data_IF_463766726942
#
_entry.id   IF_463766726942
#
_cell.length_a   1.000
_cell.length_b   1.000
_cell.length_c   1.000
_cell.angle_alpha   90.00
_cell.angle_beta   90.00
_cell.angle_gamma   90.00
#
_symmetry.space_group_name_H-M   'P 1'
#
loop_
_entity.id
_entity.type
_entity.pdbx_description
1 polymer ?
#
# COMPACT_ATOMS: atom_id res chain seq x y z
N UNK A 1 -5.02 6.74 31.68
CA UNK A 1 -6.48 5.63 32.23
C UNK A 1 -7.59 5.89 31.08
N UNK A 2 -8.18 7.05 30.63
CA UNK A 2 -9.28 7.49 29.94
C UNK A 2 -9.27 6.53 28.23
N UNK A 3 -7.45 6.88 27.66
CA UNK A 3 -7.92 6.00 26.51
C UNK A 3 -7.84 4.68 26.54
N UNK A 4 -7.67 3.74 27.28
CA UNK A 4 -8.02 2.68 27.30
C UNK A 4 -9.67 2.27 26.96
N UNK A 5 -10.30 3.42 28.24
CA UNK A 5 -11.77 3.05 28.17
C UNK A 5 -12.53 2.92 27.02
N UNK A 6 -12.17 4.46 26.51
CA UNK A 6 -12.64 5.29 24.63
C UNK A 6 -12.05 3.45 24.07
N UNK A 7 -11.13 3.28 23.96
CA UNK A 7 -10.84 2.31 22.95
C UNK A 7 -11.64 0.59 23.15
N UNK A 8 -12.03 0.97 24.55
CA UNK A 8 -12.90 -0.67 24.83
C UNK A 8 -14.29 -0.59 23.96
N UNK A 9 -14.56 0.35 24.74
CA UNK A 9 -16.26 1.21 24.57
C UNK A 9 -16.62 1.10 23.32
N UNK A 10 -15.73 1.81 22.27
CA UNK A 10 -15.83 1.49 20.74
C UNK A 10 -16.04 0.57 19.74
N UNK A 11 -14.77 -0.48 20.88
CA UNK A 11 -14.40 -1.76 19.84
C UNK A 11 -15.69 -2.61 20.35
N UNK A 12 -16.51 -2.65 21.33
CA UNK A 12 -17.54 -3.14 21.88
C UNK A 12 -18.39 -2.71 21.12
N UNK A 13 -19.16 -1.21 20.72
CA UNK A 13 -20.49 -0.71 20.20
C UNK A 13 -19.59 -1.28 19.20
N UNK A 14 -18.98 -1.24 18.15
CA UNK A 14 -18.96 -1.35 16.18
C UNK A 14 -19.43 -3.32 16.56
N UNK A 15 -18.58 -3.74 17.52
CA UNK A 15 -19.26 -5.62 17.13
C UNK A 15 -20.31 -5.81 17.70
N UNK A 16 -21.54 -5.05 18.50
CA UNK A 16 -22.21 -4.60 18.82
C UNK A 16 -23.49 -4.82 17.15
N UNK A 17 -22.98 -3.49 16.28
CA UNK A 17 -23.47 -3.47 15.10
C UNK A 17 -22.87 -4.30 14.29
N UNK A 18 -22.02 -4.95 14.18
CA UNK A 18 -21.72 -6.08 13.33
C UNK A 18 -22.64 -6.74 13.46
N UNK A 19 -22.69 -7.26 14.46
CA UNK A 19 -23.73 -7.90 15.14
C UNK A 19 -25.42 -8.24 14.60
N UNK A 20 -25.78 -7.06 14.86
CA UNK A 20 -26.89 -6.71 14.71
C UNK A 20 -27.52 -6.38 13.19
N UNK A 21 -26.56 -6.28 12.18
CA UNK A 21 -27.17 -6.54 10.69
C UNK A 21 -26.63 -7.38 9.83
N UNK A 22 -27.56 -8.59 10.15
CA UNK A 22 -27.13 -10.11 9.78
C UNK A 22 -26.61 -9.80 8.26
N UNK A 23 -26.21 -10.54 7.21
CA UNK A 23 -25.49 -10.50 5.86
C UNK A 23 -27.03 -9.77 5.71
N UNK A 24 -27.01 -8.47 4.68
CA UNK A 24 -28.03 -8.40 3.55
C UNK A 24 -27.52 -9.21 2.94
N UNK A 25 -28.75 -9.99 2.50
CA UNK A 25 -28.99 -10.93 1.39
C UNK A 25 -29.70 -10.42 0.12
N UNK A 26 -28.60 -10.18 -0.90
CA UNK A 26 -30.01 -9.15 -1.52
C UNK A 26 -30.46 -10.85 -2.72
N UNK A 27 -31.67 -10.84 -2.62
CA UNK A 27 -32.48 -11.69 -2.84
C UNK A 27 -33.59 -11.37 -4.16
N UNK A 28 -33.43 -11.82 -5.03
CA UNK A 28 -34.86 -11.41 -6.05
C UNK A 28 -36.41 -11.60 -5.15
N UNK A 29 -36.99 -10.97 -5.62
CA UNK A 29 -38.58 -11.30 -5.11
C UNK A 29 -38.96 -12.43 -5.18
N UNK A 30 -38.18 -13.64 -6.03
CA UNK A 30 -38.52 -15.12 -5.98
C UNK A 30 -37.78 -15.87 -4.92
N UNK A 31 -36.67 -15.53 -4.51
CA UNK A 31 -35.79 -15.99 -3.10
C UNK A 31 -34.79 -16.54 -3.79
N UNK A 32 -34.41 -16.04 -5.53
CA UNK A 32 -32.43 -16.53 -5.36
C UNK A 32 -31.53 -15.29 -5.28
N UNK A 33 -30.49 -15.72 -5.23
CA UNK A 33 -29.57 -15.10 -5.54
C UNK A 33 -29.24 -14.07 -6.02
N UNK A 34 -29.16 -13.05 -5.63
CA UNK A 34 -28.37 -11.82 -6.92
C UNK A 34 -27.17 -12.53 -7.48
N UNK A 35 -26.84 -13.13 -8.76
CA UNK A 35 -25.48 -13.34 -8.79
C UNK A 35 -24.65 -11.96 -9.21
N UNK A 36 -23.33 -11.69 -8.69
CA UNK A 36 -22.65 -10.32 -9.36
C UNK A 36 -22.57 -10.66 -10.47
N UNK A 37 -22.28 -9.47 -11.37
CA UNK A 37 -21.94 -9.49 -12.69
C UNK A 37 -20.43 -9.41 -12.81
N UNK A 38 -20.54 -10.89 -13.46
CA UNK A 38 -18.75 -11.63 -13.89
C UNK A 38 -18.12 -10.59 -14.81
N UNK A 39 -16.91 -10.52 -13.82
CA UNK A 39 -15.93 -9.34 -14.85
C UNK A 39 -15.54 -9.74 -16.14
N UNK A 40 -15.49 -9.18 -17.23
CA UNK A 40 -15.40 -9.09 -18.38
C UNK A 40 -14.20 -9.93 -18.67
N UNK A 41 -13.86 -10.79 -19.90
CA UNK A 41 -12.06 -10.93 -20.17
C UNK A 41 -11.36 -9.75 -20.48
N UNK A 42 -12.35 -8.87 -20.85
CA UNK A 42 -11.59 -7.55 -21.27
C UNK A 42 -10.94 -6.85 -20.32
N UNK A 43 -12.09 -6.77 -19.46
CA UNK A 43 -11.53 -6.04 -17.84
C UNK A 43 -10.48 -6.89 -17.08
N UNK A 44 -10.46 -8.36 -16.80
CA UNK A 44 -9.13 -8.91 -16.25
C UNK A 44 -8.03 -8.75 -17.16
N UNK A 45 -8.14 -9.12 -18.49
CA UNK A 45 -6.78 -8.47 -19.47
C UNK A 45 -6.32 -6.99 -19.33
N UNK A 46 -7.16 -6.23 -19.26
CA UNK A 46 -6.40 -5.27 -18.97
C UNK A 46 -5.85 -4.68 -17.66
N UNK A 47 -6.71 -5.59 -16.58
CA UNK A 47 -5.83 -5.60 -15.31
C UNK A 47 -4.45 -5.92 -15.48
N UNK A 48 -4.24 -6.95 -16.33
CA UNK A 48 -3.11 -8.00 -16.06
C UNK A 48 -1.81 -6.62 -16.93
N UNK A 49 -2.57 -5.93 -17.90
CA UNK A 49 -1.65 -5.29 -18.86
C UNK A 49 -1.32 -4.24 -18.02
N UNK A 50 -2.07 -3.36 -17.14
CA UNK A 50 -1.47 -2.09 -16.07
C UNK A 50 -0.35 -2.84 -15.25
N UNK A 51 -0.76 -3.91 -14.70
CA UNK A 51 -0.27 -4.83 -13.48
C UNK A 51 1.05 -4.82 -14.05
N UNK A 52 1.51 -5.33 -15.36
CA UNK A 52 2.53 -6.18 -16.50
C UNK A 52 3.21 -4.08 -16.76
N UNK A 53 2.59 -2.93 -17.13
CA UNK A 53 3.63 -1.94 -16.83
C UNK A 53 4.03 -1.25 -15.73
N UNK A 54 3.18 -1.60 -14.37
CA UNK A 54 3.59 -1.28 -13.43
C UNK A 54 4.82 -2.24 -13.05
N UNK A 55 4.83 -3.25 -13.51
CA UNK A 55 6.40 -4.43 -12.81
C UNK A 55 7.45 -3.45 -14.16
N UNK A 56 7.32 -3.19 -15.22
CA UNK A 56 8.33 -2.43 -15.94
C UNK A 56 8.78 -1.68 -15.34
N UNK A 57 8.08 -1.03 -15.10
CA UNK A 57 8.32 0.92 -14.42
C UNK A 57 9.51 0.43 -13.21
N UNK A 58 8.46 -0.46 -12.18
CA UNK A 58 9.39 -1.04 -11.11
C UNK A 58 10.27 -1.33 -11.31
N UNK A 59 11.12 -2.78 -12.33
CA UNK A 59 12.39 -3.00 -12.96
C UNK A 59 13.29 -1.81 -13.40
N UNK A 60 12.90 -1.10 -13.82
CA UNK A 60 13.43 0.29 -14.30
C UNK A 60 13.95 1.25 -12.74
N UNK A 61 13.31 1.10 -11.93
CA UNK A 61 13.16 1.85 -10.97
C UNK A 61 14.36 1.66 -9.98
N UNK A 62 14.13 0.15 -10.09
CA UNK A 62 15.04 -1.06 -9.05
C UNK A 62 16.39 -0.65 -9.46
N UNK A 63 16.78 -0.87 -10.85
CA UNK A 63 18.03 -1.04 -11.87
C UNK A 63 18.27 0.39 -11.76
N UNK A 64 17.96 1.75 -11.87
CA UNK A 64 18.66 2.80 -11.55
C UNK A 64 18.52 3.09 -10.07
N UNK A 65 18.22 2.71 -9.32
CA UNK A 65 18.73 2.40 -7.60
C UNK A 65 19.53 1.74 -7.36
N UNK A 66 20.00 0.69 -8.12
CA UNK A 66 20.60 -0.14 -7.49
C UNK A 66 22.30 0.22 -7.80
N UNK A 67 22.78 1.35 -9.15
CA UNK A 67 23.39 2.00 -9.55
C UNK A 67 23.72 3.74 -8.98
N UNK A 68 22.52 4.36 -8.33
CA UNK A 68 22.53 5.51 -7.91
C UNK A 68 23.12 5.39 -6.50
N UNK A 69 22.49 4.33 -5.81
CA UNK A 69 23.00 4.53 -4.24
C UNK A 69 24.02 4.19 -4.07
N UNK A 70 24.91 3.50 -4.39
CA UNK A 70 26.24 3.34 -4.54
C UNK A 70 27.46 4.58 -4.38
N UNK A 71 26.87 5.44 -6.28
CA UNK A 71 27.46 6.76 -6.45
C UNK A 71 27.43 7.91 -5.16
N UNK A 72 25.61 7.86 -4.81
CA UNK A 72 25.41 9.01 -3.52
C UNK A 72 26.03 8.36 -2.50
N UNK A 73 26.24 7.14 -1.82
CA UNK A 73 27.36 6.69 -1.02
C UNK A 73 28.80 7.25 -1.23
N UNK A 74 29.71 7.07 -2.16
CA UNK A 74 30.60 7.48 -1.90
C UNK A 74 30.50 9.06 -2.13
N UNK A 75 29.46 9.68 -2.95
CA UNK A 75 29.24 11.17 -2.98
C UNK A 75 29.24 11.83 -1.58
N UNK A 76 28.94 11.20 -0.61
CA UNK A 76 28.20 11.25 0.85
C UNK A 76 29.43 11.07 1.63
N UNK A 77 30.21 10.40 1.06
CA UNK A 77 31.73 9.85 2.38
C UNK A 77 32.91 10.88 1.60
N UNK A 78 32.86 11.19 0.50
CA UNK A 78 33.29 12.01 -0.36
C UNK A 78 33.54 13.54 0.78
N UNK A 79 31.76 14.04 0.66
CA UNK A 79 31.71 15.62 0.58
C UNK A 79 31.93 15.44 2.35
N UNK A 80 31.88 14.43 2.84
CA UNK A 80 32.32 14.38 4.49
C UNK A 80 33.72 14.78 4.72
N UNK A 81 34.15 14.00 4.16
CA UNK A 81 35.51 13.67 4.40
C UNK A 81 36.30 15.07 3.97
N UNK A 82 35.71 15.65 2.89
CA UNK A 82 36.18 17.34 2.60
C UNK A 82 35.69 17.76 3.71
N UNK A 83 34.53 18.43 4.12
CA UNK A 83 34.41 18.88 4.84
C UNK A 83 34.91 19.00 6.43
N UNK A 84 35.23 17.81 6.71
CA UNK A 84 35.51 17.42 7.44
C UNK A 84 37.38 18.01 7.68
N UNK A 85 38.13 17.42 6.66
CA UNK A 85 39.40 18.30 6.46
C UNK A 85 39.79 19.57 6.46
N UNK A 86 38.51 20.62 5.71
CA UNK A 86 38.70 21.91 5.95
C UNK A 86 38.48 22.04 7.16
N UNK A 87 37.51 21.84 8.02
CA UNK A 87 37.51 22.04 9.62
C UNK A 87 38.77 22.30 10.36
N UNK A 88 39.51 21.17 10.04
CA UNK A 88 40.40 20.94 10.83
C UNK A 88 42.34 21.50 10.30
N UNK A 89 42.05 22.65 9.23
CA UNK A 89 42.71 23.18 8.58
C UNK A 89 42.90 24.91 8.76
N UNK A 90 41.60 25.27 9.78
CA UNK A 90 41.36 26.41 10.14
C UNK A 90 41.51 26.45 11.52
#
# INVERSE_FOLDING_TARGET
MVVLLVGAWLSAYIGKMAKQNGPILDMTPDGGFVEPEKPSYGTILARLAAFAVLLVVAAVAFWMALFMIPVLIILGIAGYALTRSQIRRF
#
